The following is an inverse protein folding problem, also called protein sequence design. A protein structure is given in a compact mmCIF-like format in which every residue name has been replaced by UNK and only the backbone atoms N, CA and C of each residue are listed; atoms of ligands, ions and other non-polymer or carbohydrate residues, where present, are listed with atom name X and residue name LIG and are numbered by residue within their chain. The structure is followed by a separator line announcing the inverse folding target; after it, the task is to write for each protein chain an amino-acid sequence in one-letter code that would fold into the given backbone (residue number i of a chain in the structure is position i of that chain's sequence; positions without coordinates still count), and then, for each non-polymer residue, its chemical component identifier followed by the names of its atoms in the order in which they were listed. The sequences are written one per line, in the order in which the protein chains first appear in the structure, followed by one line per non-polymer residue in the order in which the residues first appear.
data_IF_881607345578
#
_entry.id   IF_881607345578
#
_cell.length_a   1.000
_cell.length_b   1.000
_cell.length_c   1.000
_cell.angle_alpha   90.00
_cell.angle_beta   90.00
_cell.angle_gamma   90.00
#
_symmetry.space_group_name_H-M   'P 1'
#
loop_
_entity.id
_entity.type
_entity.pdbx_description
1 polymer ?
#
# COMPACT_ATOMS: atom_id res chain seq x y z
N UNK A 1 -36.20 -6.29 -18.78
CA UNK A 1 -35.03 -5.44 -19.39
C UNK A 1 -34.23 -5.60 -17.60
N UNK A 2 -32.55 -5.60 -18.22
CA UNK A 2 -31.77 -5.59 -17.12
C UNK A 2 -31.73 -6.50 -16.25
N UNK A 3 -30.75 -7.71 -16.72
CA UNK A 3 -30.21 -8.45 -16.02
C UNK A 3 -29.12 -7.70 -14.69
N UNK A 4 -29.44 -7.85 -14.01
CA UNK A 4 -28.28 -7.41 -12.50
C UNK A 4 -26.68 -8.13 -12.97
N UNK A 5 -25.91 -7.04 -13.16
CA UNK A 5 -24.71 -7.85 -13.56
C UNK A 5 -24.12 -8.51 -12.53
N UNK A 6 -23.86 -10.12 -12.35
CA UNK A 6 -23.24 -10.55 -11.56
C UNK A 6 -21.67 -10.34 -11.59
N UNK A 7 -21.02 -9.30 -10.75
CA UNK A 7 -20.08 -8.89 -10.70
C UNK A 7 -19.51 -10.38 -9.62
N UNK A 8 -18.60 -10.94 -10.27
CA UNK A 8 -17.83 -12.39 -9.36
C UNK A 8 -17.53 -12.12 -7.91
N UNK A 9 -17.79 -12.84 -6.84
CA UNK A 9 -17.32 -12.93 -5.55
C UNK A 9 -16.31 -12.29 -5.58
N UNK A 10 -15.41 -10.99 -5.18
CA UNK A 10 -14.28 -10.63 -5.23
C UNK A 10 -13.60 -11.77 -4.09
N UNK A 11 -12.63 -12.70 -4.45
CA UNK A 11 -11.64 -13.45 -3.55
C UNK A 11 -11.00 -12.51 -2.85
N UNK A 12 -11.00 -12.42 -1.80
CA UNK A 12 -10.76 -11.64 -0.32
C UNK A 12 -9.41 -12.07 -0.17
N UNK A 13 -8.76 -13.42 0.09
CA UNK A 13 -7.64 -13.28 -0.03
C UNK A 13 -6.63 -13.08 -1.29
N UNK A 14 -7.10 -13.14 -2.33
CA UNK A 14 -6.41 -12.64 -3.78
C UNK A 14 -6.38 -11.31 -4.04
N UNK A 15 -7.13 -10.92 -3.18
CA UNK A 15 -6.91 -8.95 -3.21
C UNK A 15 -6.03 -8.40 -2.34
N UNK A 16 -6.02 -9.19 -0.95
CA UNK A 16 -5.26 -9.21 0.02
C UNK A 16 -3.72 -9.41 -0.84
N UNK A 17 -3.19 -10.09 -1.32
CA UNK A 17 -2.32 -11.06 -1.70
C UNK A 17 -1.50 -9.70 -2.93
N UNK A 18 -2.67 -9.27 -3.78
CA UNK A 18 -2.18 -8.13 -4.74
C UNK A 18 -1.74 -6.46 -3.63
N UNK A 19 -2.34 -6.33 -3.22
CA UNK A 19 -2.38 -5.25 -2.40
C UNK A 19 -1.12 -5.09 -1.52
N UNK A 20 -0.86 -6.40 -0.35
CA UNK A 20 0.35 -6.08 0.20
C UNK A 20 2.15 -6.49 -0.50
N UNK A 21 1.25 -6.84 -1.69
CA UNK A 21 3.07 -6.98 -2.66
C UNK A 21 3.46 -5.80 -3.16
N UNK A 22 2.48 -4.76 -3.21
CA UNK A 22 2.00 -3.83 -3.86
C UNK A 22 2.76 -2.73 -2.96
N UNK A 23 1.99 -2.87 -1.71
CA UNK A 23 2.67 -1.86 -0.12
C UNK A 23 4.16 -2.12 -0.10
N UNK A 24 4.16 -3.52 -0.16
CA UNK A 24 5.71 -3.88 0.31
C UNK A 24 6.61 -3.04 -0.80
N UNK A 25 6.34 -3.31 -2.04
CA UNK A 25 7.38 -2.84 -3.31
C UNK A 25 7.72 -1.11 -2.78
N UNK A 26 5.97 -1.02 -2.64
CA UNK A 26 5.80 0.84 -2.05
C UNK A 26 7.21 1.49 -1.55
N UNK A 27 7.38 0.85 -0.53
CA UNK A 27 8.84 1.14 0.35
C UNK A 27 10.18 1.01 -0.23
N UNK A 28 10.27 -0.21 -1.35
CA UNK A 28 11.70 0.37 -1.75
C UNK A 28 11.33 1.23 -3.27
N UNK A 29 10.56 1.27 -3.50
CA UNK A 29 10.40 2.42 -4.41
C UNK A 29 9.98 3.62 -3.77
N UNK A 30 9.73 4.27 -2.44
CA UNK A 30 10.08 5.39 -1.79
C UNK A 30 11.43 5.69 -2.07
N UNK A 31 12.58 4.76 -1.29
CA UNK A 31 13.77 5.09 -1.18
C UNK A 31 14.81 5.09 -2.52
N UNK A 32 14.09 4.38 -3.45
CA UNK A 32 14.66 4.86 -4.87
C UNK A 32 14.25 6.13 -5.44
N UNK A 33 13.20 6.55 -5.10
CA UNK A 33 13.13 8.09 -5.26
C UNK A 33 13.82 9.21 -4.69
N UNK A 34 14.14 8.87 -3.41
CA UNK A 34 14.88 9.30 -2.19
C UNK A 34 16.05 9.64 -3.12
N UNK A 35 16.76 8.23 -3.39
CA UNK A 35 17.93 8.36 -3.76
C UNK A 35 18.26 9.20 -5.06
N UNK A 36 17.50 8.57 -5.68
CA UNK A 36 17.25 9.39 -7.04
C UNK A 36 17.20 10.75 -7.70
N UNK A 37 16.74 11.96 -6.41
CA UNK A 37 16.76 12.87 -5.92
C UNK A 37 18.21 13.63 -5.40
N UNK A 38 18.19 12.69 -4.91
CA UNK A 38 20.29 12.84 -4.22
C UNK A 38 20.81 12.82 -5.21
N UNK A 39 20.83 12.01 -6.25
CA UNK A 39 21.46 11.65 -7.24
C UNK A 39 21.56 12.58 -7.64
N UNK A 40 20.26 13.48 -8.42
CA UNK A 40 20.11 15.03 -9.36
C UNK A 40 20.92 15.86 -8.37
N UNK A 41 20.76 15.81 -7.37
CA UNK A 41 21.25 17.54 -6.75
C UNK A 41 22.45 17.77 -6.46
N UNK A 42 22.64 16.10 -6.66
CA UNK A 42 24.57 15.78 -6.08
C UNK A 42 25.48 15.95 -7.75
N UNK A 43 24.57 16.09 -9.03
CA UNK A 43 25.11 15.62 -10.49
C UNK A 43 25.51 14.70 -10.48
N UNK A 44 25.01 13.25 -9.84
CA UNK A 44 25.90 12.05 -10.03
C UNK A 44 24.64 11.36 -11.32
N UNK A 45 25.58 10.81 -12.28
CA UNK A 45 24.61 10.28 -13.22
C UNK A 45 24.82 8.61 -12.76
N UNK A 46 24.31 7.76 -13.15
CA UNK A 46 24.36 6.10 -13.16
C UNK A 46 25.31 5.84 -12.16
N UNK A 47 24.86 6.09 -10.85
CA UNK A 47 25.85 5.85 -9.67
C UNK A 47 25.96 4.20 -9.54
N UNK A 48 24.62 3.81 -9.84
CA UNK A 48 24.20 1.96 -10.04
C UNK A 48 23.69 1.82 -11.20
N UNK A 49 23.84 0.25 -12.09
CA UNK A 49 24.02 -0.22 -13.04
C UNK A 49 22.32 -0.35 -12.98
N UNK A 50 21.83 -0.12 -14.03
CA UNK A 50 20.66 -0.38 -14.23
C UNK A 50 19.92 -1.35 -15.60
N UNK A 51 19.57 -2.03 -14.70
CA UNK A 51 19.59 -3.33 -15.86
C UNK A 51 17.53 -3.24 -16.39
N UNK A 52 16.95 -1.98 -15.87
CA UNK A 52 15.38 -1.87 -16.73
C UNK A 52 15.02 -0.45 -16.11
N UNK A 53 14.66 0.27 -17.24
CA UNK A 53 14.43 1.40 -16.87
C UNK A 53 13.04 1.31 -16.48
N UNK A 54 12.48 1.60 -15.52
CA UNK A 54 10.94 1.62 -14.75
C UNK A 54 10.87 3.04 -14.20
N UNK A 55 11.40 4.09 -13.90
CA UNK A 55 11.57 4.86 -13.61
C UNK A 55 10.20 6.03 -13.28
N UNK A 56 9.80 6.12 -14.31
CA UNK A 56 8.47 7.11 -14.63
C UNK A 56 7.06 5.75 -14.04
N UNK A 57 7.52 4.83 -14.20
CA UNK A 57 6.04 3.90 -13.52
C UNK A 57 6.51 3.83 -11.80
N UNK A 58 7.76 3.63 -11.47
CA UNK A 58 7.74 3.84 -10.12
C UNK A 58 7.62 5.16 -9.50
N UNK A 59 7.50 6.19 -10.22
CA UNK A 59 7.24 7.48 -9.33
C UNK A 59 5.88 7.57 -9.73
N UNK A 60 5.31 7.15 -10.75
CA UNK A 60 3.37 6.77 -10.77
C UNK A 60 3.10 6.21 -9.58
N UNK A 61 3.53 4.80 -9.25
CA UNK A 61 2.91 4.10 -8.24
C UNK A 61 3.07 4.54 -6.84
N UNK A 62 4.46 5.23 -6.36
CA UNK A 62 4.57 5.78 -5.73
C UNK A 62 3.46 7.25 -5.44
N UNK A 63 3.09 8.43 -6.15
CA UNK A 63 2.40 9.38 -5.90
C UNK A 63 0.81 8.47 -5.61
N UNK A 64 0.70 7.44 -6.58
CA UNK A 64 -1.02 6.75 -6.49
C UNK A 64 -1.10 6.17 -4.96
N UNK A 65 0.15 5.08 -4.56
CA UNK A 65 -0.17 5.04 -3.33
C UNK A 65 0.01 5.96 -2.48
N UNK A 66 0.81 7.20 -1.93
CA UNK A 66 1.05 7.72 -0.77
C UNK A 66 -0.86 8.59 -1.05
N UNK A 67 -1.48 9.45 -1.74
CA UNK A 67 -2.71 8.97 -2.34
C UNK A 67 -4.12 8.29 -1.68
N UNK A 68 -4.08 6.94 -2.08
CA UNK A 68 -4.62 5.98 -1.94
C UNK A 68 -4.52 6.14 0.08
N UNK A 69 -3.24 6.05 0.27
CA UNK A 69 -3.04 5.94 1.67
C UNK A 69 -3.77 7.40 2.19
N UNK A 70 -3.77 8.34 2.00
CA UNK A 70 -4.41 10.19 2.48
C UNK A 70 -5.62 9.64 2.91
N UNK A 71 -6.49 8.74 1.17
CA UNK A 71 -8.04 8.53 1.43
C UNK A 71 -8.56 7.67 2.93
N UNK A 72 -7.31 7.11 3.50
CA UNK A 72 -7.97 6.07 4.23
C UNK A 72 -8.29 7.34 5.95
N UNK A 73 -8.78 7.01 6.90
CA UNK A 73 -9.18 7.03 7.93
C UNK A 73 -8.27 7.33 9.05
N UNK A 74 -8.30 8.56 10.04
CA UNK A 74 -6.78 8.13 10.74
C UNK A 74 -6.77 6.66 11.53
N UNK A 75 -7.36 6.03 11.75
CA UNK A 75 -7.52 4.56 12.33
C UNK A 75 -6.90 3.20 11.61
N UNK A 76 -7.41 3.97 10.11
CA UNK A 76 -7.72 2.69 8.77
C UNK A 76 -5.71 2.71 8.40
N UNK A 77 -5.38 4.00 8.47
CA UNK A 77 -4.24 4.59 8.31
C UNK A 77 -3.11 3.89 8.76
N UNK A 78 -3.26 4.05 10.69
CA UNK A 78 -2.45 3.64 11.25
C UNK A 78 -2.47 1.90 11.40
N UNK A 79 -3.55 1.31 10.91
CA UNK A 79 -3.40 -0.09 11.03
C UNK A 79 -2.34 -0.59 9.91
N UNK A 80 -2.55 0.17 8.89
CA UNK A 80 -1.96 -0.21 7.45
C UNK A 80 -0.69 0.08 7.55
N UNK A 81 -0.23 0.83 8.21
CA UNK A 81 1.16 1.44 8.56
C UNK A 81 1.88 0.80 9.10
N UNK A 82 1.32 0.09 10.37
CA UNK A 82 1.94 -0.54 11.40
C UNK A 82 1.84 -2.09 11.07
N UNK A 83 0.49 -2.59 10.20
CA UNK A 83 0.90 -4.20 9.32
C UNK A 83 1.78 -4.25 8.72
N UNK A 84 2.00 -3.19 7.37
CA UNK A 84 2.33 -3.63 6.11
C UNK A 84 3.30 -2.69 5.83
N UNK A 85 3.77 -1.42 6.14
CA UNK A 85 4.44 -0.21 5.49
C UNK A 85 6.08 -0.69 7.04
N UNK A 86 5.56 -1.15 8.09
CA UNK A 86 6.68 -1.88 8.53
C UNK A 86 7.89 -2.44 8.46
N UNK A 87 9.08 -2.32 8.91
CA UNK A 87 10.25 -3.51 8.63
C UNK A 87 9.79 -4.60 8.89
N UNK A 88 9.12 -4.57 10.37
CA UNK A 88 9.54 -5.79 11.16
C UNK A 88 7.54 -6.43 10.95
N UNK A 89 7.71 -7.59 11.11
CA UNK A 89 6.31 -8.62 11.12
C UNK A 89 5.52 -8.10 12.25
N UNK A 90 4.47 -7.59 12.70
CA UNK A 90 3.61 -6.97 13.94
C UNK A 90 2.67 -7.96 13.61
N UNK A 91 2.30 -9.04 15.40
CA UNK A 91 1.01 -9.67 15.15
C UNK A 91 0.36 -8.74 15.10
N UNK A 92 -1.48 -8.90 14.79
CA UNK A 92 -2.87 -8.49 14.55
C UNK A 92 -2.77 -8.15 16.33
N UNK A 93 -2.83 -9.09 17.00
CA UNK A 93 -2.58 -9.03 18.56
C UNK A 93 -2.22 -7.55 19.27
N UNK A 94 -0.95 -7.68 18.49
CA UNK A 94 -0.18 -6.47 18.94
C UNK A 94 -0.86 -4.82 18.33
N UNK A 95 -0.96 -5.31 17.45
CA UNK A 95 -1.46 -3.81 16.59
C UNK A 95 -2.96 -3.69 17.44
N UNK A 96 -4.15 -4.91 17.68
CA UNK A 96 -5.00 -3.80 18.26
C UNK A 96 -4.67 -3.64 19.68
N UNK A 97 -3.91 -4.57 20.56
CA UNK A 97 -3.37 -3.53 21.81
C UNK A 97 -2.75 -2.61 21.84
N UNK A 98 -1.86 -2.38 21.03
CA UNK A 98 -1.10 -1.28 21.14
C UNK A 98 -1.83 0.03 20.68
N UNK A 99 -2.90 0.26 19.93
CA UNK A 99 -4.03 0.79 19.32
C UNK A 99 -5.32 0.89 20.58
N UNK A 100 -5.12 0.73 21.54
CA UNK A 100 -6.47 0.04 22.49
C UNK A 100 -7.34 0.12 22.01
N UNK A 101 -8.12 -0.80 20.89
CA UNK A 101 -8.90 -0.79 20.00
C UNK A 101 -9.28 -2.47 20.56
N UNK A 102 -10.87 -2.88 20.18
CA UNK A 102 -11.19 -3.85 20.47
C UNK A 102 -10.83 -4.73 19.20
N UNK A 103 -10.75 -5.82 19.38
CA UNK A 103 -10.66 -7.35 18.47
C UNK A 103 -11.53 -6.95 17.30
N UNK A 104 -12.72 -7.46 17.12
CA UNK A 104 -13.33 -6.50 16.60
C UNK A 104 -13.74 -5.45 15.59
N UNK A 105 -13.16 -4.52 16.14
CA UNK A 105 -12.71 -2.82 15.58
C UNK A 105 -11.81 -2.77 14.52
N UNK A 106 -11.23 -3.76 15.24
CA UNK A 106 -9.85 -3.90 14.44
C UNK A 106 -9.69 -4.54 13.15
N UNK A 107 -10.33 -6.08 13.30
CA UNK A 107 -10.63 -6.55 11.63
C UNK A 107 -12.12 -6.04 10.98
N UNK A 108 -12.39 -5.20 11.55
CA UNK A 108 -13.76 -4.81 10.86
C UNK A 108 -12.85 -3.20 9.81
N UNK A 109 -12.14 -2.49 10.96
CA UNK A 109 -11.34 -1.42 9.85
C UNK A 109 -9.95 -1.76 8.80
N UNK A 110 -9.69 -2.92 9.85
CA UNK A 110 -8.50 -3.57 8.56
C UNK A 110 -9.20 -3.92 7.22
N UNK A 111 -10.30 -4.49 7.22
CA UNK A 111 -11.07 -4.88 5.63
C UNK A 111 -11.38 -3.96 5.09
N UNK A 112 -12.10 -2.77 5.93
CA UNK A 112 -12.17 -1.67 5.38
C UNK A 112 -11.35 -0.90 4.48
N UNK A 113 -10.25 -1.18 5.05
CA UNK A 113 -9.09 -0.05 4.52
C UNK A 113 -8.07 -0.95 3.44
N UNK A 114 -8.64 -1.83 3.28
CA UNK A 114 -7.82 -2.95 2.23
C UNK A 114 -8.21 -2.55 1.08
N UNK A 115 -10.11 -2.51 1.40
CA UNK A 115 -11.25 -2.54 0.69
C UNK A 115 -10.96 -1.02 -0.63
N UNK A 116 -10.77 0.02 0.36
CA UNK A 116 -10.92 1.56 0.17
C UNK A 116 -9.21 1.50 -0.58
N UNK A 117 -8.06 1.34 0.06
CA UNK A 117 -6.76 1.03 -0.87
C UNK A 117 -7.27 0.34 -2.71
N UNK A 118 -7.85 -0.92 -2.60
CA UNK A 118 -7.80 -1.36 -3.63
C UNK A 118 -8.81 -0.50 -4.86
N UNK A 119 -9.86 0.10 -4.05
CA UNK A 119 -10.71 1.25 -4.81
C UNK A 119 -10.01 1.73 -4.97
N UNK A 120 -9.65 2.82 -4.91
CA UNK A 120 -8.11 3.83 -5.05
C UNK A 120 -7.16 3.61 -5.96
N UNK A 121 -6.76 2.19 -6.07
CA UNK A 121 -5.68 1.98 -6.41
C UNK A 121 -5.84 1.36 -8.22
N UNK A 122 -7.41 1.71 -8.09
CA UNK A 122 -7.92 0.60 -8.90
C UNK A 122 -8.23 -0.52 -9.56
N UNK A 123 -7.95 -1.19 -8.36
CA UNK A 123 -7.75 -3.07 -8.32
C UNK A 123 -9.14 -3.36 -8.12
N UNK A 124 -10.25 -2.94 -8.38
CA UNK A 124 -11.25 -3.58 -8.13
C UNK A 124 -12.44 -2.45 -8.23
#
# INVERSE_FOLDING_TARGET
MGQLSFFEPINDKELRNILIKELKHYKALKVKLENQKENKDGGIVDLFPTLRNTDKISEYKVKQIERALYSLDALERKIIELKYLTTEEVNDIEIYLTLGIKKGKYYLKKRTALYNLATALGII
#
